data_IF_465826942313
#
_entry.id   IF_465826942313
#
_cell.length_a   1.000
_cell.length_b   1.000
_cell.length_c   1.000
_cell.angle_alpha   90.00
_cell.angle_beta   90.00
_cell.angle_gamma   90.00
#
_symmetry.space_group_name_H-M   'P 1'
#
loop_
_entity.id
_entity.type
_entity.pdbx_description
1 polymer ?
#
# COMPACT_ATOMS: atom_id res chain seq x y z
N UNK A 1 -17.73 3.22 2.88
CA UNK A 1 -17.24 1.65 2.99
C UNK A 1 -18.03 0.79 2.18
N UNK A 2 -19.47 1.16 1.86
CA UNK A 2 -20.60 0.47 0.98
C UNK A 2 -19.94 0.07 -0.80
N UNK A 3 -18.91 0.46 -1.39
CA UNK A 3 -18.29 -0.02 -2.72
C UNK A 3 -16.77 -0.34 -2.79
N UNK A 4 -16.39 -0.59 -1.91
CA UNK A 4 -15.24 -1.84 -1.73
C UNK A 4 -15.13 -2.83 -1.38
N UNK A 5 -14.43 -4.12 -1.61
CA UNK A 5 -14.63 -5.16 -1.11
C UNK A 5 -13.03 -5.02 0.01
N UNK A 6 -13.94 -5.32 1.58
CA UNK A 6 -13.10 -6.22 2.47
C UNK A 6 -12.24 -7.23 2.00
N UNK A 7 -10.59 -6.99 1.54
CA UNK A 7 -10.21 -8.18 0.69
C UNK A 7 -9.25 -8.60 2.37
N UNK A 8 -8.60 -9.98 2.00
CA UNK A 8 -7.90 -10.31 2.91
C UNK A 8 -6.73 -8.99 3.31
N UNK A 9 -5.89 -8.81 2.17
CA UNK A 9 -4.60 -7.86 1.85
C UNK A 9 -5.03 -6.70 2.92
N UNK A 10 -6.47 -6.27 2.56
CA UNK A 10 -6.70 -4.95 3.55
C UNK A 10 -6.72 -5.13 5.05
N UNK A 11 -7.34 -6.29 5.74
CA UNK A 11 -7.62 -6.82 6.70
C UNK A 11 -6.00 -6.77 7.51
N UNK A 12 -5.02 -7.76 6.69
CA UNK A 12 -3.74 -7.65 7.30
C UNK A 12 -2.96 -6.57 7.31
N UNK A 13 -3.07 -5.41 6.50
CA UNK A 13 -2.28 -4.07 6.38
C UNK A 13 -3.00 -3.58 7.50
N UNK A 14 -4.50 -3.41 7.81
CA UNK A 14 -5.32 -2.69 9.33
C UNK A 14 -4.12 -3.29 10.46
N UNK A 15 -4.07 -4.75 10.98
CA UNK A 15 -3.55 -5.13 11.67
C UNK A 15 -2.43 -4.99 11.81
N UNK A 16 -1.26 -4.90 10.61
CA UNK A 16 -0.10 -4.47 10.79
C UNK A 16 0.32 -3.17 11.25
N UNK A 17 -0.77 -1.95 10.74
CA UNK A 17 -0.89 -0.36 11.25
C UNK A 17 -1.21 -0.68 12.33
N UNK A 18 -2.25 -1.35 13.11
CA UNK A 18 -2.41 -1.50 14.29
C UNK A 18 -0.92 -1.78 15.51
N UNK A 19 -0.03 -2.65 15.13
CA UNK A 19 0.98 -3.33 15.88
C UNK A 19 1.82 -2.37 15.93
N UNK A 20 2.05 -1.08 14.57
CA UNK A 20 3.53 -0.52 14.72
C UNK A 20 2.59 0.70 15.26
N UNK A 21 1.23 0.47 15.73
CA UNK A 21 0.93 1.71 16.74
C UNK A 21 0.59 3.37 15.38
N UNK A 22 0.19 2.72 13.82
CA UNK A 22 -0.26 3.93 12.97
C UNK A 22 -1.64 3.94 13.19
N UNK A 23 -2.20 5.20 13.10
CA UNK A 23 -3.55 5.61 13.11
C UNK A 23 -4.16 4.59 11.85
N UNK A 24 -4.69 3.68 11.69
CA UNK A 24 -5.60 4.21 10.01
C UNK A 24 -7.07 4.53 10.16
N UNK A 25 -7.87 5.65 9.52
CA UNK A 25 -9.18 6.11 9.14
C UNK A 25 -9.43 5.47 7.85
N UNK A 26 -10.89 5.22 8.18
CA UNK A 26 -11.40 5.13 6.80
C UNK A 26 -12.55 6.11 6.59
N UNK A 27 -12.05 6.86 5.26
CA UNK A 27 -12.96 8.06 4.72
C UNK A 27 -13.16 7.65 3.13
N UNK A 28 -14.06 8.76 2.75
CA UNK A 28 -13.76 8.49 1.24
C UNK A 28 -12.96 9.83 0.40
N UNK A 29 -12.15 9.13 -0.16
CA UNK A 29 -11.16 9.82 -0.77
C UNK A 29 -11.47 10.19 -1.91
N UNK A 30 -11.07 11.60 -2.40
CA UNK A 30 -11.33 12.33 -3.30
C UNK A 30 -9.91 11.88 -4.65
N UNK A 31 -9.72 12.18 -5.68
CA UNK A 31 -8.75 12.22 -6.44
C UNK A 31 -7.71 13.19 -6.24
N UNK A 32 -8.31 14.59 -5.75
CA UNK A 32 -7.17 15.51 -4.95
C UNK A 32 -6.64 15.15 -3.84
N UNK A 33 -7.53 14.17 -2.80
CA UNK A 33 -6.49 13.95 -1.72
C UNK A 33 -4.95 12.85 -2.05
N UNK A 34 -5.02 12.18 -3.24
CA UNK A 34 -4.61 10.63 -3.55
C UNK A 34 -2.93 11.55 -4.08
N UNK A 35 -3.49 13.03 -5.62
CA UNK A 35 -2.67 13.63 -5.78
C UNK A 35 -1.59 13.98 -4.71
N UNK A 36 -2.16 14.51 -3.58
CA UNK A 36 -1.29 15.29 -2.19
C UNK A 36 -1.25 14.74 -1.36
N UNK A 37 -1.27 13.30 -1.91
CA UNK A 37 -0.98 12.49 -0.65
C UNK A 37 0.65 12.37 -0.35
N UNK A 38 1.55 12.20 0.94
CA UNK A 38 3.04 11.07 0.77
C UNK A 38 3.19 10.14 0.15
N UNK A 39 2.38 9.28 0.40
CA UNK A 39 2.17 7.97 -0.06
C UNK A 39 1.10 7.34 -0.57
N UNK A 40 1.43 6.31 -1.62
CA UNK A 40 -0.35 5.90 -2.10
C UNK A 40 0.13 4.09 -2.11
N UNK A 41 -0.93 3.57 -1.49
CA UNK A 41 -0.60 2.03 -1.66
C UNK A 41 -1.84 1.11 -2.35
N UNK A 42 -2.19 0.07 -2.87
CA UNK A 42 -2.97 -0.78 -3.37
C UNK A 42 -2.71 -2.19 -2.62
N UNK A 43 -3.99 -2.34 -1.72
CA UNK A 43 -3.94 -3.84 -1.49
C UNK A 43 -4.04 -5.01 -2.00
N UNK A 44 -3.27 -5.98 -2.57
CA UNK A 44 -4.14 -6.80 -3.67
C UNK A 44 -3.38 -8.31 -3.16
N UNK A 45 -3.87 -9.15 -3.89
CA UNK A 45 -3.30 -10.18 -3.31
C UNK A 45 -2.30 -11.24 -4.08
N UNK A 46 -1.55 -10.72 -4.91
CA UNK A 46 -0.17 -11.07 -5.55
C UNK A 46 0.68 -11.01 -4.58
N UNK A 47 0.58 -9.46 -4.62
CA UNK A 47 1.54 -8.58 -4.16
C UNK A 47 1.72 -8.06 -2.83
N UNK A 48 0.57 -8.90 -1.86
CA UNK A 48 0.08 -8.07 -0.46
C UNK A 48 0.10 -7.09 -0.69
N UNK A 49 0.43 -5.57 -0.73
CA UNK A 49 0.11 -4.11 -0.98
C UNK A 49 1.50 -3.48 -2.20
N UNK A 50 0.87 -3.06 -3.08
CA UNK A 50 1.32 -2.71 -3.90
C UNK A 50 1.82 -1.11 -4.03
N UNK A 51 3.25 -0.23 -4.17
CA UNK A 51 3.38 1.22 -4.13
C UNK A 51 2.12 1.46 -4.90
N UNK A 52 1.91 3.04 -5.30
CA UNK A 52 1.02 3.66 -6.14
C UNK A 52 1.97 5.06 -6.13
N UNK A 53 2.89 4.94 -7.20
CA UNK A 53 3.83 5.85 -7.06
C UNK A 53 3.36 7.57 -8.63
N UNK A 54 1.89 6.91 -9.28
CA UNK A 54 2.27 7.94 -10.04
C UNK A 54 0.28 7.86 -10.37
N UNK A 55 -0.60 8.87 -10.32
CA UNK A 55 -1.97 8.51 -10.35
C UNK A 55 -2.14 10.42 -11.57
N UNK A 56 -3.24 9.89 -12.09
CA UNK A 56 -3.49 10.50 -13.81
C UNK A 56 -1.90 11.11 -14.45
N UNK A 57 -1.30 10.58 -14.11
CA UNK A 57 -0.23 10.69 -14.70
C UNK A 57 0.80 11.53 -13.83
N UNK A 58 0.07 12.36 -12.84
CA UNK A 58 1.11 13.25 -11.63
C UNK A 58 1.75 12.32 -10.74
N UNK A 59 3.26 12.84 -10.37
CA UNK A 59 3.73 11.67 -9.60
C UNK A 59 3.35 12.05 -8.13
N UNK A 60 2.83 11.30 -7.29
CA UNK A 60 2.74 11.20 -6.07
C UNK A 60 3.80 10.85 -4.68
N UNK A 61 3.81 12.18 -3.84
CA UNK A 61 5.19 12.40 -3.31
C UNK A 61 6.35 12.44 -4.81
N UNK A 62 7.32 11.81 -4.25
CA UNK A 62 8.59 12.02 -5.08
C UNK A 62 8.38 11.11 -6.47
N UNK A 63 7.36 10.21 -6.73
CA UNK A 63 7.39 9.57 -7.52
C UNK A 63 8.09 7.89 -7.53
N UNK A 64 8.78 7.58 -6.04
CA UNK A 64 8.92 6.44 -5.56
C UNK A 64 8.06 6.15 -4.41
N UNK A 65 8.67 4.69 -4.29
CA UNK A 65 8.04 3.69 -3.16
C UNK A 65 8.37 4.73 -2.05
N UNK A 66 7.53 5.06 -1.24
CA UNK A 66 7.81 5.62 0.37
C UNK A 66 8.15 5.00 1.36
N UNK A 67 8.80 5.25 2.65
CA UNK A 67 9.77 4.75 3.70
C UNK A 67 8.85 3.97 4.13
N UNK A 68 7.16 4.82 4.67
CA UNK A 68 6.40 4.16 5.52
C UNK A 68 5.57 2.67 4.81
N UNK A 69 5.69 2.96 3.21
CA UNK A 69 5.30 1.38 2.75
C UNK A 69 6.34 0.49 2.81
N UNK A 70 7.98 0.76 2.65
CA UNK A 70 9.10 -0.61 3.16
C UNK A 70 8.80 -1.14 4.43
N UNK A 71 8.33 0.14 5.52
CA UNK A 71 8.49 -0.58 6.72
C UNK A 71 7.49 -1.78 6.87
N UNK A 72 6.04 -1.69 6.45
CA UNK A 72 5.08 -2.43 6.26
C UNK A 72 5.14 -3.62 5.68
N UNK A 73 6.13 -3.60 4.21
CA UNK A 73 6.30 -4.67 3.46
C UNK A 73 7.42 -5.90 4.24
N UNK A 74 7.70 -4.70 4.89
CA UNK A 74 9.58 -5.35 6.08
C UNK A 74 8.37 -6.09 6.90
N UNK A 75 7.79 -5.62 8.42
CA UNK A 75 6.94 -6.53 8.73
C UNK A 75 5.95 -7.57 8.12
N UNK A 76 5.19 -7.28 7.39
CA UNK A 76 4.68 -8.36 6.80
C UNK A 76 5.27 -9.45 6.37
N UNK A 77 6.50 -8.84 5.72
CA UNK A 77 7.57 -10.07 5.65
C UNK A 77 8.03 -11.14 6.20
N UNK A 78 8.08 -10.62 7.49
CA UNK A 78 8.97 -11.19 8.80
C UNK A 78 7.78 -11.73 9.37
N UNK A 79 6.16 -11.58 8.90
CA UNK A 79 5.24 -12.14 9.50
C UNK A 79 4.66 -13.25 8.77
N UNK A 80 4.95 -13.71 7.45
CA UNK A 80 4.64 -14.62 6.17
C UNK A 80 5.84 -15.05 5.97
N UNK A 81 6.98 -15.24 6.46
CA UNK A 81 8.34 -16.06 6.04
C UNK A 81 8.84 -15.95 4.84
N UNK A 82 8.60 -14.96 4.17
CA UNK A 82 8.81 -14.13 2.85
C UNK A 82 9.39 -12.79 2.27
N UNK A 83 10.10 -13.13 1.20
CA UNK A 83 10.44 -11.46 0.57
C UNK A 83 9.50 -10.72 0.19
N UNK A 84 8.55 -10.05 0.45
CA UNK A 84 7.50 -9.52 -0.42
C UNK A 84 8.01 -8.21 -0.94
N UNK A 85 8.80 -7.58 -0.64
CA UNK A 85 9.88 -6.73 -1.16
C UNK A 85 10.18 -6.80 -2.07
N UNK A 86 10.90 -7.77 -2.31
CA UNK A 86 11.29 -8.39 -3.88
C UNK A 86 10.30 -9.40 -4.60
N UNK A 87 9.53 -9.47 -4.20
CA UNK A 87 7.92 -9.95 -5.32
C UNK A 87 7.27 -8.98 -5.73
N UNK A 88 7.21 -7.58 -4.84
CA UNK A 88 6.58 -6.61 -5.68
C UNK A 88 7.26 -5.93 -6.28
N UNK A 89 8.96 -5.73 -6.23
CA UNK A 89 9.82 -4.70 -7.38
C UNK A 89 10.08 -5.23 -8.44
N UNK A 90 10.43 -6.83 -8.08
CA UNK A 90 10.31 -7.84 -9.73
C UNK A 90 9.24 -8.14 -10.41
N UNK A 91 7.97 -7.78 -9.69
CA UNK A 91 7.20 -7.89 -10.75
C UNK A 91 6.90 -7.14 -12.19
N UNK A 92 6.76 -7.57 -13.02
CA UNK A 92 6.62 -6.58 -14.53
C UNK A 92 5.36 -5.83 -14.60
N UNK A 93 6.09 -4.60 -15.02
CA UNK A 93 5.27 -3.73 -14.76
C UNK A 93 4.08 -3.90 -15.83
N UNK A 94 2.23 -3.80 -14.93
CA UNK A 94 1.31 -3.54 -15.83
C UNK A 94 1.51 -2.96 -17.04
N UNK A 95 0.98 -3.62 -18.27
CA UNK A 95 1.21 -3.54 -19.40
C UNK A 95 -0.08 -2.35 -19.96
#
# INVERSE_FOLDING_TARGET
RDNILWGISLTVLTEILEEMGIPFVEQDIQTYDVVNADEAWMPTTPYCLGPVVRFNGVPIGDGTPGPLWRKIIDRWSEAVDKDIYREVTEAPAPS
#
